data_IF_387714088685
#
_entry.id   IF_387714088685
#
_cell.length_a   1.000
_cell.length_b   1.000
_cell.length_c   1.000
_cell.angle_alpha   90.00
_cell.angle_beta   90.00
_cell.angle_gamma   90.00
#
_symmetry.space_group_name_H-M   'P 1'
#
loop_
_entity.id
_entity.type
_entity.pdbx_description
1 polymer ?
#
# COMPACT_ATOMS: atom_id res chain seq x y z
N UNK A 1 10.19 42.14 -14.65
CA UNK A 1 10.20 41.19 -13.78
C UNK A 1 8.86 41.05 -13.17
N UNK A 2 7.82 41.73 -13.02
CA UNK A 2 6.56 41.31 -11.63
C UNK A 2 5.98 40.71 -12.17
N UNK A 3 6.25 40.06 -13.88
CA UNK A 3 5.14 39.31 -14.47
C UNK A 3 5.91 37.87 -14.51
N UNK A 4 6.69 37.59 -14.13
CA UNK A 4 7.88 36.03 -13.71
C UNK A 4 7.11 35.74 -12.29
N UNK A 5 7.10 36.44 -11.40
CA UNK A 5 7.07 35.90 -9.99
C UNK A 5 5.50 35.26 -9.78
N UNK A 6 4.44 36.28 -10.73
CA UNK A 6 2.88 35.98 -10.34
C UNK A 6 3.18 34.26 -10.80
N UNK A 7 3.52 34.11 -11.83
CA UNK A 7 3.44 31.90 -12.76
C UNK A 7 4.54 31.17 -11.84
N UNK A 8 5.42 31.64 -10.88
CA UNK A 8 6.10 30.87 -9.68
C UNK A 8 5.09 30.62 -8.51
N UNK A 9 4.64 31.63 -8.43
CA UNK A 9 3.61 31.52 -6.92
C UNK A 9 2.44 30.43 -7.72
N UNK A 10 2.08 30.92 -8.63
CA UNK A 10 0.71 29.99 -9.31
C UNK A 10 0.74 28.74 -9.30
N UNK A 11 2.41 28.49 -9.46
CA UNK A 11 2.50 26.81 -9.81
C UNK A 11 2.77 26.05 -8.84
N UNK A 12 3.41 26.73 -7.11
CA UNK A 12 3.11 25.85 -6.28
C UNK A 12 1.72 26.13 -5.45
N UNK A 13 0.86 26.96 -5.73
CA UNK A 13 -0.74 26.35 -5.04
C UNK A 13 -1.57 25.27 -5.76
N UNK A 14 -1.30 24.94 -7.07
CA UNK A 14 -1.49 23.48 -7.26
C UNK A 14 -1.35 22.22 -6.59
N UNK A 15 -0.21 22.05 -5.80
CA UNK A 15 0.36 21.05 -5.13
C UNK A 15 -0.60 20.98 -3.82
N UNK A 16 -1.36 22.01 -3.30
CA UNK A 16 -2.36 21.96 -2.10
C UNK A 16 -3.85 21.03 -2.03
N UNK A 17 -4.02 20.25 -2.83
CA UNK A 17 -5.31 20.05 -3.20
C UNK A 17 -5.38 18.45 -3.71
N UNK A 18 -4.86 17.71 -3.00
CA UNK A 18 -5.07 16.26 -2.66
C UNK A 18 -5.37 15.68 -1.20
N UNK A 19 -6.28 16.09 -0.27
CA UNK A 19 -6.72 16.00 0.74
C UNK A 19 -8.34 15.62 1.29
N UNK A 20 -8.92 15.15 0.33
CA UNK A 20 -10.20 14.25 0.47
C UNK A 20 -10.59 13.15 -0.25
N UNK A 21 -9.83 12.31 -0.43
CA UNK A 21 -10.12 10.55 -0.65
C UNK A 21 -9.48 9.78 -0.51
N UNK A 22 -9.58 9.06 0.68
CA UNK A 22 -8.59 7.93 1.08
C UNK A 22 -8.95 6.42 -0.03
N UNK A 23 -8.22 5.45 -0.14
CA UNK A 23 -8.28 4.25 -0.66
C UNK A 23 -9.69 3.92 -0.26
N UNK A 24 -10.23 3.27 -1.11
CA UNK A 24 -11.73 2.26 -0.77
C UNK A 24 -11.63 0.99 -1.34
N UNK A 25 -11.46 -0.43 -0.50
CA UNK A 25 -11.74 -1.56 -1.14
C UNK A 25 -12.88 -1.64 -1.93
N UNK A 26 -12.71 -2.39 -3.19
CA UNK A 26 -13.79 -2.87 -3.43
C UNK A 26 -13.54 -4.30 -4.52
N UNK A 27 -14.10 -5.39 -3.62
CA UNK A 27 -13.43 -6.78 -4.48
C UNK A 27 -14.98 -7.86 -4.11
N UNK A 28 -14.82 -9.03 -4.71
CA UNK A 28 -15.16 -9.97 -4.44
C UNK A 28 -13.73 -11.07 -3.90
N UNK A 29 -14.48 -12.51 -2.76
CA UNK A 29 -13.86 -12.86 -2.62
C UNK A 29 -13.73 -14.00 -1.71
N UNK A 30 -13.15 -15.37 -2.01
CA UNK A 30 -14.07 -16.51 -1.20
C UNK A 30 -12.95 -17.11 -0.31
N UNK A 31 -13.44 -17.18 1.13
CA UNK A 31 -12.50 -17.68 2.21
C UNK A 31 -11.36 -16.79 2.76
N UNK A 32 -11.96 -15.31 2.69
CA UNK A 32 -11.34 -13.48 3.35
C UNK A 32 -11.55 -14.12 4.74
N UNK A 33 -10.11 -14.10 5.16
CA UNK A 33 -9.72 -13.95 6.75
C UNK A 33 -8.70 -12.87 6.97
N UNK A 34 -9.02 -11.73 7.09
CA UNK A 34 -8.40 -10.24 7.44
C UNK A 34 -8.03 -10.50 8.77
N UNK A 35 -6.66 -9.86 9.17
CA UNK A 35 -6.17 -9.30 10.32
C UNK A 35 -5.66 -7.80 10.43
N UNK A 36 -6.11 -6.84 11.36
CA UNK A 36 -5.52 -6.03 11.43
C UNK A 36 -5.12 -4.93 12.59
N UNK A 37 -4.00 -4.82 12.67
CA UNK A 37 -3.79 -4.08 13.75
C UNK A 37 -2.93 -2.59 13.35
N UNK A 38 -2.22 -2.11 14.36
CA UNK A 38 -2.01 -0.69 14.17
C UNK A 38 -0.55 -0.42 12.92
N UNK A 39 0.23 -1.23 13.07
CA UNK A 39 1.60 -1.86 12.72
C UNK A 39 1.47 -2.56 11.61
N UNK A 40 0.69 -3.93 11.51
CA UNK A 40 0.76 -5.37 10.98
C UNK A 40 -0.87 -5.33 10.44
N UNK A 41 -1.04 -5.95 9.39
CA UNK A 41 -1.85 -6.79 8.74
C UNK A 41 -1.53 -7.76 7.81
N UNK A 42 -2.58 -8.40 7.24
CA UNK A 42 -2.50 -9.88 7.34
C UNK A 42 -3.80 -10.27 6.05
N UNK A 43 -3.66 -10.77 5.33
CA UNK A 43 -4.90 -11.39 4.17
C UNK A 43 -4.61 -12.68 4.03
N UNK A 44 -5.53 -13.54 3.98
CA UNK A 44 -5.59 -15.44 3.15
C UNK A 44 -7.15 -15.15 2.37
N UNK A 45 -6.96 -15.76 1.38
CA UNK A 45 -7.86 -16.17 0.69
C UNK A 45 -7.47 -17.00 -0.49
N UNK A 46 -8.86 -17.74 -0.52
CA UNK A 46 -8.88 -18.91 -1.83
C UNK A 46 -9.41 -18.37 -2.87
N UNK A 47 -9.94 -17.06 -3.42
CA UNK A 47 -10.04 -16.53 -4.28
C UNK A 47 -10.41 -15.16 -3.90
N UNK A 48 -9.76 -13.96 -4.82
CA UNK A 48 -9.50 -12.35 -4.81
C UNK A 48 -9.88 -11.97 -5.99
N UNK A 49 -10.68 -11.08 -5.95
CA UNK A 49 -10.74 -10.34 -7.51
C UNK A 49 -11.19 -8.64 -7.24
N UNK A 50 -10.55 -7.78 -7.45
CA UNK A 50 -10.68 -6.26 -7.69
C UNK A 50 -9.35 -5.90 -6.75
N UNK A 51 -9.75 -4.69 -5.46
CA UNK A 51 -8.83 -3.94 -4.80
C UNK A 51 -8.97 -4.15 -3.36
N UNK A 52 -8.07 -4.44 -2.65
CA UNK A 52 -7.88 -4.66 -1.08
C UNK A 52 -7.25 -3.65 -0.37
N UNK A 53 -7.67 -2.49 0.55
CA UNK A 53 -6.70 -1.58 0.88
C UNK A 53 -6.83 -1.92 2.55
N UNK A 54 -5.32 -2.18 3.18
CA UNK A 54 -5.13 -2.13 4.54
C UNK A 54 -4.10 -0.41 5.01
N UNK A 55 -4.88 -0.25 6.16
CA UNK A 55 -4.81 1.01 6.73
C UNK A 55 -3.46 0.74 8.18
N UNK A 56 -2.72 0.98 7.86
CA UNK A 56 -1.68 1.15 8.74
C UNK A 56 -0.60 2.11 9.31
N UNK A 57 0.09 2.48 10.32
CA UNK A 57 0.64 3.48 10.81
C UNK A 57 2.04 2.91 11.62
N UNK A 58 2.82 4.11 11.19
CA UNK A 58 4.21 3.64 12.04
C UNK A 58 4.42 4.15 13.41
N UNK A 59 4.44 2.78 14.57
CA UNK A 59 4.76 3.61 16.04
C UNK A 59 5.81 4.27 15.79
N UNK A 60 5.48 5.02 17.03
CA UNK A 60 6.95 6.12 17.34
C UNK A 60 7.20 7.34 16.91
N UNK A 61 7.44 8.35 17.55
CA UNK A 61 7.74 9.48 16.88
C UNK A 61 9.14 9.48 16.42
N UNK A 62 9.99 10.03 15.54
CA UNK A 62 11.15 10.35 14.48
C UNK A 62 11.77 9.56 14.30
N UNK A 63 11.56 8.28 14.21
CA UNK A 63 11.91 7.09 13.34
C UNK A 63 11.47 6.99 12.05
N UNK A 64 12.41 6.56 10.87
CA UNK A 64 12.04 5.76 9.71
C UNK A 64 12.08 4.46 10.17
N UNK A 65 10.91 4.13 8.74
CA UNK A 65 10.83 2.19 9.09
C UNK A 65 10.63 1.53 7.39
N UNK A 66 10.62 1.01 7.29
CA UNK A 66 10.60 -0.19 6.26
C UNK A 66 9.10 -0.81 6.40
N UNK A 67 8.87 -1.92 5.37
CA UNK A 67 7.58 -2.08 4.98
C UNK A 67 7.92 -3.56 4.58
N UNK A 68 7.93 -4.53 5.73
CA UNK A 68 8.37 -6.25 6.13
C UNK A 68 6.70 -6.58 5.18
N UNK A 69 7.11 -7.40 3.51
CA UNK A 69 6.42 -7.86 3.08
C UNK A 69 6.48 -9.56 3.14
N UNK A 70 5.55 -9.82 3.52
CA UNK A 70 5.42 -12.04 3.35
C UNK A 70 4.31 -12.49 2.45
N UNK A 71 4.62 -12.57 1.59
CA UNK A 71 3.35 -13.25 0.55
C UNK A 71 3.47 -14.54 -0.65
N UNK A 72 2.76 -14.88 -0.79
CA UNK A 72 2.56 -16.05 -1.90
C UNK A 72 0.96 -16.31 -2.35
N UNK A 73 1.37 -16.70 -3.64
CA UNK A 73 0.15 -16.79 -4.39
C UNK A 73 0.55 -17.86 -5.51
N UNK A 74 -0.67 -18.78 -5.34
CA UNK A 74 -0.95 -20.16 -6.07
C UNK A 74 -1.31 -19.64 -8.13
N UNK A 75 -2.30 -19.22 -8.06
CA UNK A 75 -2.69 -18.64 -9.31
C UNK A 75 -3.25 -17.11 -9.42
N UNK A 76 -3.05 -16.71 -10.55
CA UNK A 76 -2.98 -15.03 -10.70
C UNK A 76 -2.25 -14.43 -10.82
N UNK A 77 -2.77 -12.78 -10.88
CA UNK A 77 -1.44 -11.86 -10.48
C UNK A 77 -2.11 -10.86 -9.88
N UNK A 78 -0.94 -10.60 -9.01
CA UNK A 78 -1.51 -9.21 -8.07
C UNK A 78 -0.57 -8.23 -8.43
N UNK A 79 -0.82 -6.84 -8.06
CA UNK A 79 0.14 -5.56 -8.01
C UNK A 79 -0.60 -5.44 -6.22
N UNK A 80 1.09 -5.16 -5.20
CA UNK A 80 0.96 -4.47 -3.88
C UNK A 80 1.74 -3.37 -4.04
N UNK A 81 0.95 -2.33 -4.13
CA UNK A 81 1.25 -1.04 -3.66
C UNK A 81 1.22 -0.39 -2.35
N UNK A 82 1.76 0.53 -2.31
CA UNK A 82 2.00 1.25 -1.39
C UNK A 82 1.68 3.12 -1.23
N UNK A 83 1.23 3.49 -0.12
CA UNK A 83 1.03 5.02 -0.43
C UNK A 83 1.48 5.27 1.14
N UNK A 84 2.31 6.38 2.02
CA UNK A 84 2.81 6.53 2.87
C UNK A 84 3.18 8.32 2.84
N UNK A 85 2.86 8.88 1.77
CA UNK A 85 3.57 10.34 1.71
C UNK A 85 2.35 10.79 0.77
N UNK A 86 1.67 10.11 0.45
CA UNK A 86 0.15 10.94 -0.50
C UNK A 86 0.53 10.65 -2.11
N UNK A 87 1.42 9.84 -2.15
CA UNK A 87 1.96 8.92 -3.94
C UNK A 87 1.94 7.77 -3.16
N UNK A 88 1.28 6.62 -4.52
CA UNK A 88 0.70 5.32 -4.36
C UNK A 88 2.03 5.14 -6.06
N UNK A 89 2.81 4.38 -5.19
CA UNK A 89 3.96 3.14 -5.79
C UNK A 89 3.64 2.36 -5.55
N UNK A 90 4.35 1.66 -6.56
CA UNK A 90 4.33 0.01 -6.50
C UNK A 90 5.75 -0.36 -5.73
N UNK A 91 4.85 -1.01 -4.65
CA UNK A 91 5.71 -2.15 -3.46
C UNK A 91 6.42 -3.53 -4.54
N UNK A 92 5.68 -4.40 -5.32
CA UNK A 92 6.11 -6.06 -5.67
C UNK A 92 5.00 -6.39 -6.43
N UNK A 93 4.86 -6.65 -7.57
CA UNK A 93 3.91 -8.05 -8.42
C UNK A 93 4.43 -8.95 -8.28
N UNK A 94 3.18 -9.77 -7.67
CA UNK A 94 3.09 -11.17 -7.53
C UNK A 94 2.54 -12.34 -8.78
N UNK A 95 3.39 -13.11 -9.37
CA UNK A 95 2.57 -13.83 -10.27
C UNK A 95 2.56 -15.37 -9.67
N UNK A 96 1.64 -16.03 -10.30
CA UNK A 96 1.24 -17.33 -10.05
C UNK A 96 2.31 -18.44 -9.54
N UNK A 97 2.08 -18.66 -8.13
CA UNK A 97 3.71 -19.53 -8.30
C UNK A 97 4.97 -19.29 -7.35
N UNK A 98 4.90 -17.56 -7.48
CA UNK A 98 5.81 -16.59 -6.72
C UNK A 98 5.50 -16.46 -5.52
N UNK A 99 6.41 -16.11 -4.44
CA UNK A 99 6.64 -15.95 -2.98
C UNK A 99 7.71 -14.83 -2.94
N UNK A 100 7.70 -13.86 -1.74
CA UNK A 100 8.33 -13.14 -1.62
C UNK A 100 8.82 -13.23 0.12
N UNK A 101 9.62 -12.36 0.88
CA UNK A 101 9.72 -12.11 2.02
C UNK A 101 10.92 -11.23 2.25
N UNK A 102 10.57 -9.84 2.13
CA UNK A 102 11.46 -8.76 1.79
C UNK A 102 11.38 -7.27 2.43
N UNK A 103 11.65 -6.30 3.27
CA UNK A 103 12.04 -5.61 3.27
C UNK A 103 12.02 -4.26 1.95
N UNK A 104 10.54 -3.58 1.97
CA UNK A 104 10.34 -2.26 0.95
C UNK A 104 10.29 -1.48 1.10
N UNK A 105 9.85 -0.45 0.41
CA UNK A 105 9.69 0.75 0.92
C UNK A 105 10.51 1.35 2.25
N UNK A 106 9.98 2.51 1.93
CA UNK A 106 9.98 3.80 3.06
C UNK A 106 9.17 4.50 3.99
N UNK A 107 8.92 4.21 5.31
CA UNK A 107 7.94 5.03 6.13
C UNK A 107 8.17 6.09 7.01
N UNK A 108 7.71 7.44 7.04
CA UNK A 108 7.90 7.96 8.46
C UNK A 108 7.23 7.36 9.34
N UNK A 109 8.29 8.05 10.38
CA UNK A 109 7.21 7.86 11.87
C UNK A 109 5.60 8.12 12.01
N UNK A 110 4.46 8.40 12.39
CA UNK A 110 3.25 8.88 12.60
C UNK A 110 2.84 8.87 11.44
N UNK A 111 3.08 8.69 10.35
CA UNK A 111 2.25 8.69 9.33
C UNK A 111 1.20 7.57 8.64
N UNK A 112 0.40 7.49 8.40
CA UNK A 112 -0.19 6.71 7.81
C UNK A 112 0.30 5.91 6.52
N UNK A 113 0.39 4.34 6.56
CA UNK A 113 0.34 3.86 4.99
C UNK A 113 -0.75 3.02 4.52
N UNK A 114 -0.92 3.42 3.30
CA UNK A 114 -1.74 2.37 2.64
C UNK A 114 -1.42 1.31 1.90
N UNK A 115 -1.93 0.19 2.29
CA UNK A 115 -1.48 -0.85 1.25
C UNK A 115 -2.30 -1.76 0.36
N UNK A 116 -2.52 -1.28 -0.58
CA UNK A 116 -3.23 -1.59 -1.63
C UNK A 116 -2.95 -2.71 -2.69
N UNK A 117 -3.63 -3.86 -2.39
CA UNK A 117 -3.48 -5.30 -2.76
C UNK A 117 -4.62 -5.03 -4.26
N UNK A 118 -4.08 -5.03 -5.17
CA UNK A 118 -5.21 -5.25 -6.65
C UNK A 118 -4.53 -6.57 -7.95
N UNK A 119 -5.90 -6.93 -7.94
CA UNK A 119 -5.64 -8.57 -8.36
C UNK A 119 -5.40 -7.77 -10.45
N UNK A 120 -4.76 -8.03 -11.11
CA UNK A 120 -4.78 -8.09 -12.43
C UNK A 120 -5.18 -9.28 -13.10
N UNK A 121 -5.20 -9.86 -12.44
CA UNK A 121 -6.07 -11.29 -13.11
C UNK A 121 -6.59 -12.02 -11.64
N UNK A 122 -7.72 -12.65 -11.56
CA UNK A 122 -8.33 -13.57 -10.48
C UNK A 122 -7.51 -14.37 -9.99
N UNK A 123 -7.17 -13.85 -8.60
CA UNK A 123 -5.94 -14.64 -7.68
C UNK A 123 -6.77 -15.56 -6.77
N UNK A 124 -6.06 -17.04 -6.95
CA UNK A 124 -5.95 -17.77 -5.65
C UNK A 124 -5.12 -18.26 -4.91
N UNK A 125 -5.37 -18.79 -3.67
CA UNK A 125 -4.97 -19.50 -2.72
C UNK A 125 -3.72 -18.17 -2.33
N UNK A 126 -3.87 -16.96 -2.13
CA UNK A 126 -3.11 -15.83 -1.35
C UNK A 126 -3.03 -15.47 -0.21
N UNK A 127 -1.87 -15.48 0.33
CA UNK A 127 -1.39 -15.00 1.48
C UNK A 127 -0.56 -13.89 1.20
N UNK A 128 -0.77 -12.56 2.09
CA UNK A 128 -0.19 -11.09 2.08
C UNK A 128 -0.08 -11.04 3.45
N UNK A 129 1.08 -10.71 4.06
CA UNK A 129 1.37 -10.62 5.59
C UNK A 129 2.38 -8.67 5.36
N UNK A 130 2.04 -8.10 5.94
CA UNK A 130 2.83 -6.87 6.19
C UNK A 130 3.05 -6.29 7.56
N UNK A 131 4.26 -6.13 7.64
CA UNK A 131 4.70 -5.65 9.10
C UNK A 131 5.72 -4.00 8.75
N UNK A 132 5.16 -3.40 9.30
CA UNK A 132 5.56 -2.29 9.70
C UNK A 132 6.81 -2.22 11.12
N UNK A 133 8.29 -2.48 10.20
CA UNK A 133 9.18 -2.31 10.87
C UNK A 133 10.23 -0.90 11.28
N UNK A 134 10.74 -0.71 12.27
CA UNK A 134 11.61 0.21 12.60
C UNK A 134 13.08 -0.27 12.18
N UNK A 135 13.95 0.75 10.92
CA UNK A 135 14.95 0.52 10.67
C UNK A 135 16.30 0.69 11.94
#
# INVERSE_FOLDING_TARGET
MKKILLIVLCFTLLFSFVACSGYVSSYKALMFVREEHTDHASIRFSSLEGTYVMKLKMKGEGQEGSIHCVASLEEGEINVWYDALGTKELLFNLKAGESIDEHLGYVESGKTVYVIVETVTPAKEGKITIDLRKS
#
